data_IF_513742541456
#
_entry.id   IF_513742541456
#
_cell.length_a   1.000
_cell.length_b   1.000
_cell.length_c   1.000
_cell.angle_alpha   90.00
_cell.angle_beta   90.00
_cell.angle_gamma   90.00
#
_symmetry.space_group_name_H-M   'P 1'
#
loop_
_entity.id
_entity.type
_entity.pdbx_description
1 polymer ?
#
# COMPACT_ATOMS: atom_id res chain seq x y z
N UNK A 1 -4.80 -19.68 -27.70
CA UNK A 1 -3.41 -18.76 -28.26
C UNK A 1 -2.91 -18.71 -26.59
N UNK A 2 -1.96 -19.64 -26.11
CA UNK A 2 -0.30 -19.85 -26.64
C UNK A 2 0.49 -18.74 -25.92
N UNK A 3 1.09 -18.61 -24.61
CA UNK A 3 2.26 -18.05 -24.12
C UNK A 3 3.04 -16.93 -24.41
N UNK A 4 3.07 -16.45 -23.72
CA UNK A 4 3.88 -15.18 -23.29
C UNK A 4 5.39 -15.83 -23.43
N UNK A 5 6.71 -15.20 -23.86
CA UNK A 5 7.60 -15.38 -23.47
C UNK A 5 8.78 -15.52 -24.53
N UNK A 6 9.91 -14.43 -24.48
CA UNK A 6 11.33 -14.53 -24.99
C UNK A 6 11.38 -13.96 -26.05
N UNK A 7 12.25 -13.19 -26.48
CA UNK A 7 13.58 -12.93 -26.49
C UNK A 7 14.04 -11.45 -26.54
N UNK A 8 14.49 -10.99 -25.36
CA UNK A 8 15.06 -10.14 -25.64
C UNK A 8 16.57 -10.35 -24.90
N UNK A 9 17.27 -10.77 -25.27
CA UNK A 9 18.53 -11.28 -25.32
C UNK A 9 19.57 -11.46 -26.06
N UNK A 10 20.19 -10.49 -26.25
CA UNK A 10 21.71 -10.58 -27.17
C UNK A 10 21.78 -8.98 -27.42
N UNK A 11 23.50 -8.55 -28.07
CA UNK A 11 24.55 -9.24 -27.17
C UNK A 11 25.46 -7.86 -26.93
N UNK A 12 26.41 -8.57 -25.85
CA UNK A 12 27.20 -7.75 -25.37
C UNK A 12 28.67 -7.98 -26.81
N UNK A 13 29.70 -6.22 -26.81
CA UNK A 13 30.99 -5.68 -27.34
C UNK A 13 30.85 -4.75 -26.92
N UNK A 14 31.75 -4.13 -25.61
CA UNK A 14 33.24 -4.07 -25.72
C UNK A 14 33.90 -2.83 -25.68
N UNK A 15 34.82 -2.45 -25.45
CA UNK A 15 36.12 -1.66 -25.20
C UNK A 15 35.62 -0.24 -24.94
N UNK A 16 36.26 0.80 -24.32
CA UNK A 16 37.77 0.71 -23.55
C UNK A 16 37.93 2.16 -23.11
N UNK A 17 39.10 2.13 -22.18
CA UNK A 17 40.06 2.97 -21.61
C UNK A 17 38.93 3.49 -20.39
N UNK A 18 40.29 3.31 -18.59
CA UNK A 18 41.40 3.61 -19.07
C UNK A 18 41.50 4.64 -17.70
N UNK A 19 42.13 4.42 -16.13
CA UNK A 19 42.36 5.01 -15.04
C UNK A 19 41.38 4.73 -14.50
N UNK A 20 41.23 4.97 -12.98
CA UNK A 20 41.84 5.31 -11.74
C UNK A 20 42.46 4.27 -10.54
N UNK A 21 43.74 4.19 -9.74
CA UNK A 21 43.60 3.03 -8.80
C UNK A 21 42.68 3.36 -7.76
N UNK A 22 42.38 2.59 -7.13
CA UNK A 22 42.63 2.20 -5.66
C UNK A 22 43.33 1.10 -4.33
N UNK A 23 43.94 0.82 -3.86
CA UNK A 23 44.18 -0.27 -3.40
C UNK A 23 43.28 -0.57 -2.19
N UNK A 24 42.69 -0.93 -1.62
CA UNK A 24 41.61 -1.14 -0.20
C UNK A 24 41.26 -2.18 0.19
N UNK A 25 42.07 -2.93 0.79
CA UNK A 25 42.03 -4.38 2.02
C UNK A 25 40.30 -4.01 2.34
N UNK A 26 39.09 -4.33 2.18
CA UNK A 26 38.26 -4.01 2.78
C UNK A 26 37.78 -6.06 3.06
N UNK A 27 37.54 -6.05 4.26
CA UNK A 27 37.14 -7.53 4.65
C UNK A 27 35.73 -7.63 4.17
N UNK A 28 35.55 -9.10 4.32
CA UNK A 28 34.25 -9.82 3.74
C UNK A 28 32.80 -8.63 4.35
N UNK A 29 32.21 -7.98 4.05
CA UNK A 29 31.29 -7.11 4.15
C UNK A 29 30.12 -8.70 4.11
N UNK A 30 29.48 -9.03 5.01
CA UNK A 30 28.70 -9.99 4.73
C UNK A 30 27.09 -8.80 4.46
N UNK A 31 26.62 -9.18 2.92
CA UNK A 31 25.72 -8.60 2.47
C UNK A 31 24.76 -9.59 2.58
N UNK A 32 24.32 -9.53 3.93
CA UNK A 32 22.63 -9.96 4.26
C UNK A 32 21.76 -9.60 2.91
N UNK A 33 21.73 -10.45 1.55
CA UNK A 33 20.89 -10.12 0.64
C UNK A 33 19.19 -9.92 1.56
N UNK A 34 17.79 -9.33 1.24
CA UNK A 34 16.99 -9.15 1.20
C UNK A 34 16.18 -10.24 1.26
N UNK A 35 15.82 -10.73 2.38
CA UNK A 35 15.22 -12.18 1.69
C UNK A 35 13.78 -11.98 1.27
N UNK A 36 13.72 -12.26 -0.14
CA UNK A 36 12.93 -12.26 -0.56
C UNK A 36 11.93 -13.06 -0.39
N UNK A 37 11.06 -13.23 0.58
CA UNK A 37 10.13 -14.24 0.64
C UNK A 37 9.76 -14.44 -0.60
N UNK A 38 9.66 -15.84 -1.14
CA UNK A 38 7.87 -15.90 -2.73
C UNK A 38 6.85 -15.89 -2.04
N UNK A 39 6.17 -15.80 -2.89
CA UNK A 39 4.74 -14.34 -2.84
C UNK A 39 3.93 -15.86 -2.11
N UNK A 40 4.16 -17.42 -1.81
CA UNK A 40 3.30 -18.35 -1.51
C UNK A 40 3.58 -18.97 -0.19
N UNK A 41 4.45 -18.01 0.41
CA UNK A 41 5.10 -18.36 1.94
C UNK A 41 3.71 -17.67 2.94
N UNK A 42 3.94 -18.77 3.79
CA UNK A 42 3.14 -18.38 4.85
C UNK A 42 2.89 -16.75 5.94
N UNK A 43 4.26 -17.03 6.09
CA UNK A 43 4.69 -15.66 6.31
C UNK A 43 4.39 -14.45 5.69
N UNK A 44 4.65 -14.24 4.19
CA UNK A 44 4.40 -13.77 3.33
C UNK A 44 2.42 -13.37 3.34
N UNK A 45 2.15 -14.57 3.93
CA UNK A 45 0.10 -14.13 3.87
C UNK A 45 -0.26 -13.55 4.87
N UNK A 46 0.63 -13.94 6.16
CA UNK A 46 0.17 -13.04 7.36
C UNK A 46 0.93 -11.79 7.31
N UNK A 47 2.28 -11.49 6.49
CA UNK A 47 2.29 -9.75 6.97
C UNK A 47 1.70 -8.91 5.53
N UNK A 48 1.15 -9.42 4.72
CA UNK A 48 -0.14 -9.08 3.89
C UNK A 48 -1.44 -9.00 4.61
N UNK A 49 -1.72 -9.81 5.51
CA UNK A 49 -3.12 -10.50 6.38
C UNK A 49 -3.03 -8.81 7.70
N UNK A 50 -1.41 -8.31 7.93
CA UNK A 50 -1.50 -7.29 9.09
C UNK A 50 -1.76 -6.24 8.27
N UNK A 51 -1.09 -6.28 7.05
CA UNK A 51 -1.02 -5.07 6.39
C UNK A 51 -2.43 -4.27 5.65
N UNK A 52 -3.57 -5.41 5.58
CA UNK A 52 -5.05 -4.75 5.30
C UNK A 52 -5.72 -4.63 5.96
N UNK A 53 -5.40 -5.47 7.46
CA UNK A 53 -6.19 -4.79 9.18
C UNK A 53 -5.45 -3.56 9.41
N UNK A 54 -4.91 -3.10 9.04
CA UNK A 54 -3.96 -1.95 9.69
C UNK A 54 -4.05 -1.26 8.71
N UNK A 55 -4.36 -0.85 7.55
CA UNK A 55 -5.61 -0.36 6.48
C UNK A 55 -6.91 -0.07 6.77
N UNK A 56 -7.62 -1.10 7.07
CA UNK A 56 -8.88 -1.30 7.62
C UNK A 56 -9.06 -0.56 8.79
N UNK A 57 -8.11 -0.69 9.76
CA UNK A 57 -8.38 0.59 11.12
C UNK A 57 -7.78 1.69 10.63
N UNK A 58 -6.93 2.01 9.96
CA UNK A 58 -6.89 3.29 9.84
C UNK A 58 -7.85 4.11 9.08
N UNK A 59 -8.42 3.46 8.17
CA UNK A 59 -9.95 3.92 7.38
C UNK A 59 -11.01 4.06 8.54
N UNK A 60 -11.37 2.99 9.16
CA UNK A 60 -11.96 3.05 10.23
C UNK A 60 -11.88 4.16 11.33
N UNK A 61 -10.36 4.45 11.34
CA UNK A 61 -10.32 5.87 12.03
C UNK A 61 -10.80 7.32 11.61
N UNK A 62 -10.41 7.29 10.15
CA UNK A 62 -10.93 8.85 9.46
C UNK A 62 -12.15 8.12 9.22
N UNK A 63 -13.58 7.27 9.50
CA UNK A 63 -15.03 7.18 9.30
C UNK A 63 -15.21 8.42 11.12
N UNK A 64 -14.49 7.41 12.04
CA UNK A 64 -14.89 8.33 13.39
C UNK A 64 -14.78 9.94 13.24
N UNK A 65 -13.56 10.00 12.62
CA UNK A 65 -13.31 11.88 12.13
C UNK A 65 -14.38 12.65 11.60
N UNK A 66 -14.94 12.05 10.34
CA UNK A 66 -15.81 12.58 9.43
C UNK A 66 -17.21 12.60 10.52
N UNK A 67 -17.62 10.94 10.71
CA UNK A 67 -18.71 11.14 11.90
C UNK A 67 -18.84 12.26 12.90
N UNK A 68 -17.57 13.34 13.06
CA UNK A 68 -17.65 14.02 14.24
C UNK A 68 -17.89 15.09 13.63
N UNK A 69 -17.66 15.58 12.12
CA UNK A 69 -17.54 16.65 11.33
C UNK A 69 -19.13 16.69 11.10
N UNK A 70 -20.42 15.51 10.67
CA UNK A 70 -21.31 15.42 10.20
C UNK A 70 -21.95 15.57 11.31
N UNK A 71 -21.89 15.56 12.71
CA UNK A 71 -22.18 15.69 14.47
C UNK A 71 -22.37 17.67 14.17
N UNK A 72 -21.33 17.89 13.75
CA UNK A 72 -20.89 19.36 14.00
C UNK A 72 -22.08 20.20 12.93
N UNK A 73 -22.56 19.19 11.92
CA UNK A 73 -23.58 20.30 10.89
C UNK A 73 -24.90 19.36 11.48
N UNK A 74 -24.96 18.64 11.68
CA UNK A 74 -26.47 17.97 12.78
C UNK A 74 -26.53 18.83 13.89
N UNK A 75 -26.00 19.60 14.92
CA UNK A 75 -25.85 20.10 16.14
C UNK A 75 -26.07 21.48 15.37
N UNK A 76 -25.36 22.02 14.37
CA UNK A 76 -25.83 23.55 13.90
C UNK A 76 -25.90 23.31 12.25
N UNK A 77 -27.15 23.42 12.37
CA UNK A 77 -27.96 22.76 10.56
C UNK A 77 -28.15 24.79 9.90
N UNK A 78 -27.57 25.26 10.79
CA UNK A 78 -27.44 26.89 9.69
C UNK A 78 -25.83 27.24 9.30
N UNK A 79 -24.58 26.00 9.64
CA UNK A 79 -23.02 26.01 9.23
C UNK A 79 -23.52 25.41 7.77
N UNK A 80 -24.33 24.46 7.22
CA UNK A 80 -24.52 23.54 6.18
C UNK A 80 -26.35 23.85 6.07
N UNK A 81 -26.75 25.12 5.65
CA UNK A 81 -28.40 24.88 5.63
C UNK A 81 -28.96 24.25 4.13
N UNK A 82 -28.09 23.83 3.41
CA UNK A 82 -28.47 22.84 2.08
C UNK A 82 -28.35 21.40 2.11
N UNK A 83 -27.92 21.26 3.13
CA UNK A 83 -27.13 19.88 3.86
C UNK A 83 -25.89 19.41 2.57
N UNK A 84 -25.31 20.25 1.70
CA UNK A 84 -24.53 19.83 1.04
C UNK A 84 -23.40 19.10 1.49
N UNK A 85 -22.75 19.86 2.46
CA UNK A 85 -21.43 19.19 2.88
C UNK A 85 -21.59 17.83 3.63
N UNK A 86 -22.57 17.63 5.03
CA UNK A 86 -23.19 16.83 5.54
C UNK A 86 -23.64 15.78 4.33
N UNK A 87 -24.00 15.79 3.71
CA UNK A 87 -24.46 14.46 2.26
C UNK A 87 -23.08 14.27 1.89
N UNK A 88 -22.31 15.26 1.21
CA UNK A 88 -21.25 14.98 0.62
C UNK A 88 -20.03 13.46 1.52
N UNK A 89 -20.38 14.31 2.64
CA UNK A 89 -19.55 13.32 3.95
C UNK A 89 -19.78 12.27 4.30
N UNK A 90 -21.70 12.20 4.71
CA UNK A 90 -22.07 10.67 4.72
C UNK A 90 -21.83 9.66 3.39
N UNK A 91 -22.02 10.52 2.33
CA UNK A 91 -21.18 9.34 1.09
C UNK A 91 -19.87 9.18 1.46
N UNK A 92 -19.44 10.06 1.54
CA UNK A 92 -17.81 9.73 1.89
C UNK A 92 -17.60 8.81 3.28
N UNK A 93 -18.14 8.79 4.32
CA UNK A 93 -18.38 7.64 4.89
C UNK A 93 -18.44 6.74 4.45
N UNK A 94 -20.35 6.33 3.59
CA UNK A 94 -20.63 5.22 3.00
C UNK A 94 -19.43 4.48 2.15
N UNK A 95 -18.77 4.90 1.25
CA UNK A 95 -17.72 4.33 0.45
C UNK A 95 -16.49 3.61 1.20
N UNK A 96 -16.09 4.79 2.48
CA UNK A 96 -15.25 4.13 3.47
C UNK A 96 -15.87 2.89 4.18
N UNK A 97 -16.53 3.03 4.21
CA UNK A 97 -16.71 1.84 5.52
C UNK A 97 -17.29 0.66 4.31
N UNK A 98 -17.75 0.24 3.10
CA UNK A 98 -17.67 -0.48 2.16
C UNK A 98 -16.01 -1.00 2.12
N UNK A 99 -15.65 -0.43 2.13
CA UNK A 99 -13.94 -0.25 1.51
C UNK A 99 -13.08 -1.10 3.12
N UNK A 100 -13.61 -0.74 3.90
CA UNK A 100 -13.27 -1.40 5.14
C UNK A 100 -14.00 -2.73 5.54
N UNK A 101 -15.03 -2.92 5.10
CA UNK A 101 -15.52 -4.55 4.54
C UNK A 101 -14.91 -5.27 3.94
N UNK A 102 -14.38 -5.27 2.33
CA UNK A 102 -13.92 -5.53 1.67
C UNK A 102 -12.67 -6.16 2.09
N UNK A 103 -11.92 -5.23 2.74
CA UNK A 103 -10.41 -5.31 3.31
C UNK A 103 -10.50 -5.84 4.40
N UNK A 104 -11.58 -6.24 5.10
CA UNK A 104 -11.48 -7.60 6.42
C UNK A 104 -12.23 -8.76 5.65
N UNK A 105 -13.28 -8.67 4.54
CA UNK A 105 -13.29 -10.17 3.99
C UNK A 105 -11.84 -10.71 3.02
N UNK A 106 -11.00 -9.59 2.76
CA UNK A 106 -10.06 -10.07 2.28
C UNK A 106 -8.79 -10.79 3.44
N UNK A 107 -8.85 -10.64 4.34
CA UNK A 107 -8.13 -11.01 5.67
C UNK A 107 -8.76 -12.46 6.55
N UNK A 108 -10.01 -12.36 6.49
CA UNK A 108 -10.46 -13.54 6.48
C UNK A 108 -10.70 -14.54 5.57
N UNK A 109 -9.60 -15.15 5.93
CA UNK A 109 -9.12 -16.73 5.08
C UNK A 109 -10.04 -17.60 5.40
#
# INVERSE_FOLDING_TARGET
MKNIMMLFAALIFMVGAGGYTFAGSTKPSLQVAPVEWGSHTAEFHLTQADKLEQEATDLAAKVRGLNQKVAKYEKKPYLDTKGFYRDGLKMIIGTTLQKVSTLQDQVAW
#
